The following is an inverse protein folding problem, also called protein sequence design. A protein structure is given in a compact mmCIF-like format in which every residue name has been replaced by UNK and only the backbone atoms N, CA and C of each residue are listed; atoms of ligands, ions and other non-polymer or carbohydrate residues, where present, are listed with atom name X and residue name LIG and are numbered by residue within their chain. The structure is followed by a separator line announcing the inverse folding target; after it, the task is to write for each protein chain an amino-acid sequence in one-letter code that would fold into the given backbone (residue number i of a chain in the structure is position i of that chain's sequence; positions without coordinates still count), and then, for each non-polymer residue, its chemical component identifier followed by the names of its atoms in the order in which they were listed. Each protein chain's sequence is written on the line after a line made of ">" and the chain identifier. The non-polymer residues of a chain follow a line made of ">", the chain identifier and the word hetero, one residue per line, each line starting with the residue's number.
data_IF_469241030773
#
_entry.id   IF_469241030773
#
_cell.length_a   1.000
_cell.length_b   1.000
_cell.length_c   1.000
_cell.angle_alpha   90.00
_cell.angle_beta   90.00
_cell.angle_gamma   90.00
#
_symmetry.space_group_name_H-M   'P 1'
#
loop_
_entity.id
_entity.type
_entity.pdbx_description
1 polymer ?
#
# COMPACT_ATOMS: atom_id res chain seq x y z
N UNK A 1 -0.34 24.30 7.61
CA UNK A 1 -0.87 23.30 7.84
C UNK A 1 -1.47 22.46 7.03
N UNK A 2 -0.67 21.35 6.55
CA UNK A 2 -1.44 20.52 5.41
C UNK A 2 -2.76 20.40 5.17
N UNK A 3 -4.03 20.99 4.04
CA UNK A 3 -5.11 20.58 4.14
C UNK A 3 -5.33 18.63 3.90
N UNK A 4 -6.07 18.39 4.86
CA UNK A 4 -6.96 16.92 4.55
C UNK A 4 -7.46 17.12 3.40
N UNK A 5 -6.65 15.82 1.84
CA UNK A 5 -7.53 15.47 0.97
C UNK A 5 -8.21 14.93 1.36
N UNK A 6 -9.91 14.82 0.81
CA UNK A 6 -11.04 13.55 1.11
C UNK A 6 -10.68 12.86 -0.51
N UNK A 7 -10.00 11.45 -0.39
CA UNK A 7 -10.03 10.70 -1.51
C UNK A 7 -10.90 9.90 -1.69
N UNK A 8 -11.67 9.39 -2.75
CA UNK A 8 -12.83 8.49 -3.30
C UNK A 8 -12.36 7.73 -2.38
N UNK A 9 -11.35 6.62 -1.91
CA UNK A 9 -11.18 5.30 -1.54
C UNK A 9 -9.63 5.40 -1.08
N UNK A 10 -9.40 4.69 -0.16
CA UNK A 10 -7.91 5.02 0.49
C UNK A 10 -8.00 3.42 1.07
N UNK A 11 -6.74 2.71 0.30
CA UNK A 11 -6.67 1.37 0.16
C UNK A 11 -4.65 1.55 0.87
N UNK A 12 -4.83 0.55 2.04
CA UNK A 12 -3.08 0.05 2.32
C UNK A 12 -3.18 -0.91 2.61
N UNK A 13 -1.22 -1.36 2.08
CA UNK A 13 -1.09 -2.82 2.03
C UNK A 13 -0.32 -3.50 3.43
N UNK A 14 -0.59 -4.78 4.13
CA UNK A 14 0.38 -4.73 4.99
C UNK A 14 0.22 -6.60 5.19
N UNK A 15 0.62 -6.62 6.47
CA UNK A 15 0.75 -8.15 6.91
C UNK A 15 0.33 -8.57 8.25
N UNK A 16 -0.09 -7.59 8.58
CA UNK A 16 -1.33 -7.52 10.27
C UNK A 16 -2.48 -7.20 10.14
N UNK A 17 -3.28 -8.71 9.57
CA UNK A 17 -4.46 -8.19 9.75
C UNK A 17 -5.19 -7.50 10.66
N UNK A 18 -5.47 -7.27 11.94
CA UNK A 18 -5.36 -6.64 13.02
C UNK A 18 -5.60 -5.16 12.96
N UNK A 19 -3.99 -5.20 12.45
CA UNK A 19 -3.67 -3.34 12.51
C UNK A 19 -4.29 -2.87 11.16
N UNK A 20 -4.41 -3.75 10.17
CA UNK A 20 -5.06 -3.34 9.26
C UNK A 20 -6.70 -3.05 9.32
N UNK A 21 -7.32 -3.68 9.87
CA UNK A 21 -8.75 -3.73 10.18
C UNK A 21 -8.95 -2.73 11.31
N UNK A 22 -8.09 -2.63 12.23
CA UNK A 22 -8.57 -1.62 13.66
C UNK A 22 -8.63 0.38 12.85
N UNK A 23 -7.84 0.41 11.16
CA UNK A 23 -7.49 1.80 10.91
C UNK A 23 -9.14 1.92 9.97
N UNK A 24 -9.81 3.01 10.69
CA UNK A 24 -11.07 3.14 10.21
C UNK A 24 -10.97 4.15 8.97
N UNK A 25 -9.55 4.75 8.53
CA UNK A 25 -9.43 5.74 7.64
C UNK A 25 -9.14 4.47 6.05
N UNK A 26 -9.64 3.94 6.45
CA UNK A 26 -9.20 2.10 5.17
C UNK A 26 -10.33 2.53 4.51
N UNK A 27 -10.77 1.91 3.53
CA UNK A 27 -11.86 1.40 2.99
C UNK A 27 -11.74 0.21 2.32
N UNK A 28 -10.59 0.05 2.03
CA UNK A 28 -9.91 -1.71 1.76
C UNK A 28 -8.44 -1.66 2.26
N UNK A 29 -8.17 -3.22 2.54
CA UNK A 29 -6.94 -3.12 2.80
C UNK A 29 -6.53 -4.49 2.09
N UNK A 30 -5.23 -4.48 1.41
CA UNK A 30 -4.48 -6.05 0.96
C UNK A 30 -3.67 -6.58 2.01
N UNK A 31 -3.63 -7.89 2.55
CA UNK A 31 -2.99 -8.86 2.90
C UNK A 31 -1.80 -9.39 2.45
N UNK A 32 -0.77 -8.94 2.18
CA UNK A 32 0.15 -9.95 1.51
C UNK A 32 2.23 -9.52 2.66
N UNK A 33 2.48 -10.32 2.05
CA UNK A 33 3.94 -10.44 2.59
C UNK A 33 4.65 -10.17 1.11
N UNK A 34 5.04 -9.16 0.96
CA UNK A 34 5.73 -9.01 -0.22
C UNK A 34 7.30 -9.16 -0.62
N UNK A 35 7.57 -9.53 0.65
CA UNK A 35 8.94 -10.75 0.78
C UNK A 35 8.91 -12.08 0.24
N UNK A 36 7.75 -12.31 0.25
CA UNK A 36 7.78 -13.91 -0.50
C UNK A 36 7.14 -13.87 -2.07
N UNK A 37 5.93 -12.81 -2.11
CA UNK A 37 5.26 -12.17 -3.19
C UNK A 37 5.17 -11.31 -3.51
N UNK A 38 6.52 -10.71 -4.08
CA UNK A 38 6.65 -9.00 -4.37
C UNK A 38 5.84 -8.22 -5.23
N UNK A 39 5.10 -9.08 -6.06
CA UNK A 39 4.19 -8.52 -7.12
C UNK A 39 2.57 -8.46 -6.47
N UNK A 40 2.33 -7.11 -7.00
CA UNK A 40 1.41 -6.25 -6.41
C UNK A 40 0.15 -6.98 -7.09
N UNK A 41 -1.30 -7.14 -6.97
CA UNK A 41 -2.14 -8.20 -7.87
C UNK A 41 -2.87 -6.51 -8.51
N UNK A 42 -2.96 -5.36 -8.14
CA UNK A 42 -3.62 -4.15 -8.90
C UNK A 42 -2.90 -4.04 -10.16
N UNK A 43 -3.86 -3.77 -11.10
CA UNK A 43 -3.97 -3.24 -12.51
C UNK A 43 -3.18 -1.89 -12.39
N UNK A 44 -2.33 -2.03 -13.50
CA UNK A 44 -1.56 -0.49 -13.84
C UNK A 44 -2.63 0.73 -13.80
N UNK A 45 -1.87 1.80 -13.28
CA UNK A 45 -2.71 3.08 -13.09
C UNK A 45 -4.04 3.19 -12.30
N UNK A 46 -4.56 2.22 -11.59
CA UNK A 46 -5.65 2.21 -10.99
C UNK A 46 -5.64 3.29 -9.57
N UNK A 47 -4.81 4.01 -9.17
CA UNK A 47 -4.58 5.10 -8.21
C UNK A 47 -3.63 6.14 -8.64
N UNK A 48 -4.12 6.63 -8.25
CA UNK A 48 -4.31 8.48 -8.51
C UNK A 48 -2.80 8.78 -7.71
N UNK A 49 -2.74 8.41 -6.29
CA UNK A 49 -1.32 8.37 -5.36
C UNK A 49 -1.33 7.31 -4.55
N UNK A 50 0.41 7.40 -4.84
CA UNK A 50 0.70 5.38 -4.10
C UNK A 50 1.94 5.89 -2.85
N UNK A 51 1.48 7.05 -1.42
CA UNK A 51 2.40 7.13 -0.99
C UNK A 51 3.23 5.91 0.20
N UNK A 52 4.37 5.92 -0.38
CA UNK A 52 5.47 4.78 0.47
C UNK A 52 5.37 5.03 2.22
N UNK A 53 4.30 4.38 3.11
CA UNK A 53 4.66 4.31 4.26
C UNK A 53 5.81 3.73 5.28
N UNK A 54 6.24 4.06 6.52
CA UNK A 54 6.99 3.66 7.25
C UNK A 54 7.07 2.10 7.05
N UNK A 55 7.92 1.17 6.73
CA UNK A 55 8.01 -0.16 6.82
C UNK A 55 8.56 -0.71 5.49
N UNK A 56 8.03 0.27 4.49
CA UNK A 56 8.94 -0.40 2.80
C UNK A 56 10.47 -0.84 3.30
N UNK A 57 11.57 -0.04 4.07
CA UNK A 57 12.80 -0.62 4.40
C UNK A 57 13.12 -1.49 4.64
N UNK A 58 12.05 -2.60 5.19
CA UNK A 58 11.98 -3.92 5.95
C UNK A 58 11.68 -4.55 4.75
N UNK A 59 11.74 -4.22 2.98
CA UNK A 59 11.25 -5.05 2.02
C UNK A 59 12.76 -5.97 1.60
N UNK A 60 13.21 -6.75 1.45
CA UNK A 60 14.06 -8.09 0.90
C UNK A 60 14.21 -7.52 -0.90
N UNK A 61 13.08 -6.85 -1.58
CA UNK A 61 13.04 -6.53 -2.66
C UNK A 61 12.33 -5.24 -2.92
N UNK A 62 13.00 -4.45 -2.40
CA UNK A 62 12.14 -2.97 -2.58
C UNK A 62 11.87 -2.57 -3.87
N UNK A 63 13.31 -2.91 -5.13
CA UNK A 63 13.10 -2.36 -6.46
C UNK A 63 11.99 -3.23 -6.85
N UNK A 64 11.65 -4.68 -6.93
CA UNK A 64 10.68 -5.36 -7.27
C UNK A 64 9.29 -4.71 -7.00
N UNK A 65 9.28 -4.24 -5.91
CA UNK A 65 7.87 -3.66 -5.29
C UNK A 65 7.59 -2.20 -5.80
N UNK A 66 8.96 -1.21 -5.49
CA UNK A 66 8.28 -0.25 -6.31
C UNK A 66 8.27 0.30 -7.54
N UNK A 67 8.77 -0.78 -8.47
CA UNK A 67 8.48 -0.83 -10.12
C UNK A 67 7.16 -0.45 -10.22
N UNK A 68 5.84 -1.44 -9.47
CA UNK A 68 4.75 -1.03 -9.62
C UNK A 68 3.97 0.37 -9.05
N UNK A 69 4.51 0.62 -8.03
CA UNK A 69 4.42 2.25 -7.77
C UNK A 69 4.47 3.05 -8.77
N UNK A 70 5.67 3.34 -9.60
CA UNK A 70 6.34 4.21 -10.46
C UNK A 70 5.85 4.02 -12.14
N UNK A 71 4.74 2.79 -12.29
CA UNK A 71 4.77 2.40 -13.69
C UNK A 71 3.32 3.45 -14.22
#
# INVERSE_FOLDING_TARGET
>A
MLNETAYAEVISHGINTDELAANSRLDRCCVQYLNDVSDLSEEDACYDNAPICVGAQYLQHLLAVLRHVVA
#
